data_IF_664974585573
#
_entry.id   IF_664974585573
#
_cell.length_a   1.000
_cell.length_b   1.000
_cell.length_c   1.000
_cell.angle_alpha   90.00
_cell.angle_beta   90.00
_cell.angle_gamma   90.00
#
_symmetry.space_group_name_H-M   'P 1'
#
loop_
_entity.id
_entity.type
_entity.pdbx_description
1 polymer ?
#
# COMPACT_ATOMS: atom_id res chain seq x y z
N UNK A 1 -5.77 -22.51 -1.20
CA UNK A 1 -6.92 -21.63 -0.12
C UNK A 1 -7.77 -20.63 -1.02
N UNK A 2 -9.20 -20.28 -0.41
CA UNK A 2 -10.15 -19.22 -0.53
C UNK A 2 -9.57 -18.04 0.25
N UNK A 3 -9.38 -16.53 -0.70
CA UNK A 3 -8.63 -15.17 -0.19
C UNK A 3 -10.12 -14.68 -0.94
N UNK A 4 -10.53 -14.21 0.06
CA UNK A 4 -11.51 -12.93 0.07
C UNK A 4 -10.59 -11.40 -0.39
N UNK A 5 -10.53 -10.96 -1.56
CA UNK A 5 -9.79 -9.53 -1.45
C UNK A 5 -10.98 -8.47 -2.06
N UNK A 6 -10.73 -7.33 -0.63
CA UNK A 6 -11.95 -6.43 -0.91
C UNK A 6 -11.60 -5.08 -1.51
N UNK A 7 -11.79 -4.16 -2.35
CA UNK A 7 -11.07 -3.40 -3.30
C UNK A 7 -10.44 -4.07 -4.27
N UNK A 8 -10.98 -5.12 -4.55
CA UNK A 8 -9.98 -5.83 -5.63
C UNK A 8 -10.41 -5.18 -7.18
N UNK A 9 -10.94 -3.85 -7.25
CA UNK A 9 -10.91 -3.55 -8.87
C UNK A 9 -9.88 -2.18 -8.69
N UNK A 10 -9.29 -1.88 -7.29
CA UNK A 10 -7.91 -0.94 -7.40
C UNK A 10 -6.87 -1.07 -8.12
N UNK A 11 -5.38 -0.27 -7.66
CA UNK A 11 -4.41 -0.60 -8.39
C UNK A 11 -4.08 -1.94 -7.83
N UNK A 12 -3.92 -1.95 -6.72
CA UNK A 12 -3.51 -2.80 -6.00
C UNK A 12 -3.95 -4.16 -5.89
N UNK A 13 -5.53 -4.00 -5.85
CA UNK A 13 -6.56 -4.77 -5.65
C UNK A 13 -6.19 -6.13 -6.96
N UNK A 14 -6.07 -5.31 -7.86
CA UNK A 14 -6.28 -5.77 -9.56
C UNK A 14 -4.87 -6.98 -9.83
N UNK A 15 -3.85 -6.45 -8.99
CA UNK A 15 -2.64 -6.95 -8.99
C UNK A 15 -2.63 -8.39 -8.28
N UNK A 16 -3.41 -7.93 -6.91
CA UNK A 16 -3.37 -9.08 -6.17
C UNK A 16 -3.86 -10.36 -6.64
N UNK A 17 -5.04 -10.07 -7.27
CA UNK A 17 -5.99 -11.04 -8.29
C UNK A 17 -5.75 -11.86 -9.14
N UNK A 18 -4.48 -11.10 -10.13
CA UNK A 18 -3.89 -11.42 -10.82
C UNK A 18 -2.58 -12.45 -10.35
N UNK A 19 -2.21 -11.95 -8.71
CA UNK A 19 -0.83 -12.93 -8.47
C UNK A 19 -1.59 -14.24 -7.89
N UNK A 20 -2.33 -14.37 -7.05
CA UNK A 20 -2.90 -15.35 -6.23
C UNK A 20 -3.53 -16.25 -7.30
N UNK A 21 -4.14 -15.82 -8.98
CA UNK A 21 -4.62 -16.52 -9.04
C UNK A 21 -3.46 -17.31 -10.08
N UNK A 22 -2.33 -16.75 -10.05
CA UNK A 22 -0.90 -17.29 -10.68
C UNK A 22 -0.11 -17.96 -9.91
N UNK A 23 -0.35 -18.52 -8.68
CA UNK A 23 -0.47 -18.92 -7.43
C UNK A 23 -1.53 -20.26 -7.66
N UNK A 24 -2.05 -20.29 -8.26
CA UNK A 24 -3.51 -21.71 -8.40
C UNK A 24 -4.84 -21.49 -7.21
N UNK A 25 -4.28 -20.49 -6.44
CA UNK A 25 -5.57 -19.88 -5.25
C UNK A 25 -6.62 -19.45 -5.98
N UNK A 26 -7.88 -19.75 -5.00
CA UNK A 26 -8.84 -19.06 -5.13
C UNK A 26 -9.37 -17.97 -4.91
N UNK A 27 -9.66 -16.77 -6.07
CA UNK A 27 -10.06 -15.56 -5.45
C UNK A 27 -11.35 -15.21 -5.48
N UNK A 28 -11.83 -14.32 -4.41
CA UNK A 28 -12.76 -14.11 -4.65
C UNK A 28 -12.77 -12.46 -4.20
N UNK A 29 -13.01 -11.45 -5.76
CA UNK A 29 -12.68 -10.78 -5.84
C UNK A 29 -13.70 -9.55 -5.51
N UNK A 30 -14.01 -8.87 -4.17
CA UNK A 30 -15.21 -8.13 -3.56
C UNK A 30 -14.89 -6.70 -4.44
N UNK A 31 -16.17 -6.01 -5.36
CA UNK A 31 -16.12 -4.77 -5.41
C UNK A 31 -17.62 -4.44 -5.05
N UNK A 32 -17.20 -2.51 -5.36
CA UNK A 32 -18.37 -2.10 -5.36
C UNK A 32 -18.96 -2.27 -6.55
N UNK A 33 -20.16 -1.74 -6.99
CA UNK A 33 -21.10 -1.96 -8.54
C UNK A 33 -20.42 -0.54 -9.11
N UNK A 34 -19.95 0.28 -8.82
CA UNK A 34 -18.97 1.52 -9.66
C UNK A 34 -17.95 1.65 -9.56
N UNK A 35 -16.81 0.53 -8.83
CA UNK A 35 -15.51 0.75 -9.18
C UNK A 35 -15.37 0.91 -10.30
N UNK A 36 -14.23 2.08 -10.40
CA UNK A 36 -13.45 1.99 -11.42
C UNK A 36 -12.02 1.19 -11.53
N UNK A 37 -12.14 0.01 -12.79
CA UNK A 37 -11.04 -1.04 -13.03
C UNK A 37 -11.83 -2.46 -12.95
N UNK A 38 -12.99 -2.33 -12.54
CA UNK A 38 -14.40 -3.33 -12.31
C UNK A 38 -13.50 -4.30 -13.40
N UNK A 39 -14.58 -3.62 -14.63
CA UNK A 39 -13.88 -4.23 -16.50
C UNK A 39 -13.11 -5.10 -16.57
N UNK A 40 -11.60 -4.60 -16.03
CA UNK A 40 -10.50 -5.00 -16.34
C UNK A 40 -10.61 -6.52 -14.93
N UNK A 41 -11.52 -6.91 -14.06
CA UNK A 41 -11.22 -8.16 -13.58
C UNK A 41 -12.36 -8.94 -14.63
N UNK A 42 -13.04 -8.92 -14.73
CA UNK A 42 -13.86 -9.58 -16.25
C UNK A 42 -13.10 -10.88 -17.21
N UNK A 43 -11.77 -10.50 -17.54
CA UNK A 43 -11.29 -11.12 -17.76
C UNK A 43 -10.85 -12.04 -17.35
N UNK A 44 -10.96 -12.30 -16.34
CA UNK A 44 -10.60 -14.09 -15.41
C UNK A 44 -11.75 -14.56 -15.05
N UNK A 45 -13.47 -14.15 -15.79
CA UNK A 45 -14.52 -14.73 -15.31
C UNK A 45 -14.18 -16.48 -16.11
N UNK A 46 -13.91 -16.82 -16.50
CA UNK A 46 -13.32 -17.98 -17.22
C UNK A 46 -12.52 -18.74 -16.41
N UNK A 47 -12.30 -18.09 -15.58
CA UNK A 47 -11.19 -18.83 -14.66
C UNK A 47 -11.71 -19.22 -13.16
N UNK A 48 -12.00 -21.09 -13.36
CA UNK A 48 -13.08 -21.33 -12.13
C UNK A 48 -12.29 -21.30 -10.81
N UNK A 49 -11.11 -20.79 -10.17
CA UNK A 49 -10.45 -20.12 -9.46
C UNK A 49 -11.20 -18.52 -9.43
N UNK A 50 -11.69 -17.93 -10.28
CA UNK A 50 -12.19 -16.63 -10.10
C UNK A 50 -13.54 -16.42 -9.66
N UNK A 51 -14.11 -15.31 -8.73
CA UNK A 51 -14.98 -15.12 -8.93
C UNK A 51 -15.03 -13.90 -8.44
N UNK A 52 -16.18 -12.74 -9.15
CA UNK A 52 -16.66 -11.64 -9.11
C UNK A 52 -17.71 -11.19 -7.74
N UNK A 53 -17.44 -10.65 -7.02
CA UNK A 53 -18.70 -10.36 -6.20
C UNK A 53 -18.89 -8.65 -6.15
N UNK A 54 -20.49 -8.41 -6.22
CA UNK A 54 -20.65 -6.85 -6.10
C UNK A 54 -21.53 -6.90 -5.33
N UNK A 55 -20.45 -6.20 -4.10
CA UNK A 55 -21.13 -5.57 -2.65
C UNK A 55 -20.08 -4.69 -2.63
N UNK A 56 -21.20 -3.41 -1.52
CA UNK A 56 -20.82 -2.40 -0.92
C UNK A 56 -20.40 -3.34 0.39
N UNK A 57 -19.70 -2.41 1.04
CA UNK A 57 -18.97 -2.26 2.14
C UNK A 57 -19.69 -2.38 3.55
N UNK A 58 -21.00 -1.40 2.75
CA UNK A 58 -22.22 -0.84 4.40
C UNK A 58 -22.83 -2.13 4.19
N UNK A 59 -22.83 -2.77 2.95
CA UNK A 59 -23.69 -4.86 3.31
C UNK A 59 -23.00 -5.96 3.37
N UNK A 60 -22.20 -5.28 4.10
CA UNK A 60 -21.14 -6.50 3.89
C UNK A 60 -21.20 -7.74 4.60
N UNK A 61 -22.34 -7.62 6.03
CA UNK A 61 -23.28 -8.69 6.50
C UNK A 61 -23.79 -9.34 5.85
N UNK A 62 -24.52 -8.67 4.19
CA UNK A 62 -24.81 -9.67 2.98
C UNK A 62 -24.37 -10.98 2.48
N UNK A 63 -22.77 -10.82 2.85
CA UNK A 63 -21.71 -11.74 2.18
C UNK A 63 -22.02 -13.57 2.45
N UNK A 64 -22.37 -14.37 1.48
CA UNK A 64 -23.20 -15.07 1.63
C UNK A 64 -21.72 -16.48 1.05
N UNK A 65 -20.51 -16.32 1.68
CA UNK A 65 -19.79 -17.42 0.74
C UNK A 65 -18.54 -17.31 1.74
N UNK A 66 -17.67 -18.57 1.87
CA UNK A 66 -16.80 -19.35 2.79
C UNK A 66 -15.40 -19.21 2.04
N UNK A 67 -14.04 -18.36 3.49
CA UNK A 67 -12.39 -18.03 2.52
C UNK A 67 -12.34 -18.65 3.74
N UNK A 68 -10.93 -18.64 3.39
CA UNK A 68 -9.61 -19.00 4.18
C UNK A 68 -9.09 -17.83 4.83
N UNK A 69 -8.80 -16.74 3.95
CA UNK A 69 -8.05 -15.19 4.38
C UNK A 69 -8.74 -14.10 3.61
N UNK A 70 -8.71 -13.11 4.65
CA UNK A 70 -9.45 -11.84 4.09
C UNK A 70 -8.35 -10.98 3.84
N UNK A 71 -7.61 -10.35 2.37
CA UNK A 71 -7.48 -8.95 2.16
C UNK A 71 -7.70 -7.47 2.15
N UNK A 72 -7.92 -7.24 2.88
CA UNK A 72 -8.64 -5.63 3.20
C UNK A 72 -7.89 -4.71 2.71
N UNK A 73 -8.30 -4.17 1.12
CA UNK A 73 -7.78 -3.13 0.72
C UNK A 73 -8.26 -1.74 0.77
N UNK A 74 -10.19 -1.84 0.48
CA UNK A 74 -11.07 -1.44 0.19
C UNK A 74 -10.98 -0.38 1.43
N UNK A 75 -11.13 1.17 0.94
CA UNK A 75 -10.76 2.01 1.66
C UNK A 75 -11.56 3.37 1.26
N UNK A 76 -12.22 4.38 1.86
CA UNK A 76 -12.79 5.73 0.78
C UNK A 76 -11.72 6.89 1.78
N UNK A 77 -11.76 7.87 1.13
CA UNK A 77 -11.08 9.12 1.17
C UNK A 77 -9.43 8.80 1.02
N UNK A 78 -8.70 8.28 0.19
CA UNK A 78 -7.31 8.27 -0.36
C UNK A 78 -6.98 9.59 -0.75
N UNK A 79 -7.94 10.60 -1.28
CA UNK A 79 -6.97 12.09 -2.02
C UNK A 79 -7.29 12.87 -1.17
N UNK A 80 -6.74 14.04 -1.69
CA UNK A 80 -6.08 15.07 -0.81
C UNK A 80 -7.35 15.47 0.33
N UNK A 81 -8.55 15.66 0.09
CA UNK A 81 -9.49 15.87 0.73
C UNK A 81 -9.81 14.94 1.69
N UNK A 82 -10.20 13.67 1.15
CA UNK A 82 -10.85 12.54 1.92
C UNK A 82 -9.63 12.50 3.25
N UNK A 83 -8.77 12.31 3.03
CA UNK A 83 -7.54 12.20 3.86
C UNK A 83 -8.10 12.80 5.10
N UNK A 84 -8.08 14.12 5.16
CA UNK A 84 -8.37 14.87 6.02
C UNK A 84 -9.96 15.32 6.61
N UNK A 85 -10.73 14.30 5.83
CA UNK A 85 -12.42 13.91 6.54
C UNK A 85 -12.63 13.09 7.76
N UNK A 86 -12.95 13.47 8.56
CA UNK A 86 -13.07 12.48 9.76
C UNK A 86 -14.52 11.39 9.73
N UNK A 87 -15.17 12.09 8.91
CA UNK A 87 -16.22 11.15 8.95
C UNK A 87 -15.75 10.07 8.00
N UNK A 88 -15.77 10.26 6.90
CA UNK A 88 -15.44 9.24 5.88
C UNK A 88 -14.30 8.01 6.31
N UNK A 89 -13.37 8.45 6.93
CA UNK A 89 -12.00 7.82 7.78
C UNK A 89 -13.17 6.95 9.21
N UNK A 90 -13.95 7.60 9.63
CA UNK A 90 -14.89 7.00 10.63
C UNK A 90 -15.68 5.83 10.23
N UNK A 91 -16.33 6.36 8.63
CA UNK A 91 -17.30 5.38 7.71
C UNK A 91 -16.50 3.82 7.47
N UNK A 92 -15.02 3.85 7.45
CA UNK A 92 -14.40 3.05 7.18
C UNK A 92 -13.93 2.35 8.08
N UNK A 93 -13.38 2.77 9.53
CA UNK A 93 -13.20 1.88 10.54
C UNK A 93 -14.43 1.20 11.46
N UNK A 94 -15.46 1.48 10.75
CA UNK A 94 -16.54 1.19 11.35
C UNK A 94 -16.98 -0.41 10.48
N UNK A 95 -16.72 -0.04 8.97
CA UNK A 95 -16.63 -1.32 7.83
C UNK A 95 -15.34 -2.30 8.03
N UNK A 96 -14.11 -1.74 8.26
CA UNK A 96 -13.48 -3.18 8.79
C UNK A 96 -14.13 -3.74 9.88
N UNK A 97 -14.33 -3.06 10.90
CA UNK A 97 -14.72 -3.84 11.79
C UNK A 97 -15.89 -5.00 11.56
N UNK A 98 -16.72 -4.52 11.03
CA UNK A 98 -17.92 -4.99 10.72
C UNK A 98 -17.48 -6.64 9.67
N UNK A 99 -16.39 -6.27 8.69
CA UNK A 99 -16.14 -6.91 7.66
C UNK A 99 -15.07 -8.29 8.67
N UNK A 100 -14.04 -7.92 9.13
CA UNK A 100 -13.77 -8.68 10.92
C UNK A 100 -14.76 -9.74 11.06
N UNK A 101 -15.80 -9.15 11.74
CA UNK A 101 -16.91 -10.57 12.44
C UNK A 101 -17.26 -11.27 11.12
N UNK A 102 -18.04 -10.69 10.03
CA UNK A 102 -17.85 -11.25 8.79
C UNK A 102 -16.68 -12.39 8.32
N UNK A 103 -15.83 -12.30 8.57
CA UNK A 103 -14.86 -12.71 8.40
C UNK A 103 -14.80 -14.23 9.26
N UNK A 104 -15.23 -14.01 10.85
CA UNK A 104 -15.43 -15.18 11.50
C UNK A 104 -16.43 -16.03 11.18
N UNK A 105 -17.97 -15.75 10.56
CA UNK A 105 -19.08 -16.00 10.44
C UNK A 105 -18.26 -17.17 9.41
N UNK A 106 -18.08 -16.59 8.35
CA UNK A 106 -17.26 -17.46 7.28
C UNK A 106 -16.25 -18.40 6.96
N UNK A 107 -15.90 -18.73 8.03
CA UNK A 107 -14.53 -19.41 8.13
C UNK A 107 -13.52 -19.19 8.27
N UNK A 108 -13.42 -17.39 8.22
CA UNK A 108 -11.54 -17.68 7.52
C UNK A 108 -10.53 -17.45 8.95
N UNK A 109 -9.44 -17.72 8.79
CA UNK A 109 -8.49 -17.97 9.70
C UNK A 109 -7.66 -16.93 10.10
N UNK A 110 -7.53 -16.00 9.02
CA UNK A 110 -6.60 -14.66 8.92
C UNK A 110 -7.14 -13.51 8.04
N UNK A 111 -6.44 -12.49 8.57
CA UNK A 111 -7.33 -10.96 8.42
C UNK A 111 -5.97 -10.33 7.76
N UNK A 112 -5.83 -9.38 6.91
CA UNK A 112 -4.59 -8.40 6.06
C UNK A 112 -5.58 -7.24 5.95
N UNK A 113 -5.07 -6.56 6.95
CA UNK A 113 -5.43 -5.41 6.96
C UNK A 113 -3.93 -4.46 6.42
N UNK A 114 -4.42 -3.54 5.17
CA UNK A 114 -3.73 -3.05 4.56
C UNK A 114 -3.83 -1.28 5.46
N UNK A 115 -2.64 -1.09 6.29
CA UNK A 115 -2.12 -0.30 6.81
C UNK A 115 -1.60 0.94 6.42
N UNK A 116 -0.43 2.16 6.72
CA UNK A 116 -0.07 3.16 6.07
C UNK A 116 1.13 3.24 6.64
N UNK A 117 2.53 3.64 5.45
CA UNK A 117 3.15 4.85 6.45
C UNK A 117 2.74 5.68 7.07
N UNK A 118 1.81 6.58 6.73
CA UNK A 118 0.87 7.61 7.60
C UNK A 118 0.94 7.17 8.24
N UNK A 119 0.93 5.89 9.13
CA UNK A 119 0.96 5.70 10.51
C UNK A 119 1.76 6.97 11.49
N UNK A 120 3.45 6.90 10.70
CA UNK A 120 4.36 6.84 11.21
C UNK A 120 4.30 8.49 11.76
N UNK A 121 3.84 9.54 10.72
CA UNK A 121 3.82 10.77 10.48
C UNK A 121 5.03 11.92 10.75
N UNK A 122 5.89 10.61 10.15
CA UNK A 122 7.50 11.95 10.38
C UNK A 122 7.49 12.67 9.15
N UNK A 123 7.85 13.54 9.56
CA UNK A 123 8.13 14.62 8.38
C UNK A 123 9.76 15.26 8.28
N UNK A 124 10.37 15.52 6.92
CA UNK A 124 11.52 16.15 6.78
C UNK A 124 11.98 17.31 7.76
N UNK A 125 11.11 18.36 8.07
CA UNK A 125 10.97 19.23 9.28
C UNK A 125 11.19 18.82 10.49
N UNK A 126 10.83 17.21 10.98
CA UNK A 126 11.16 16.68 12.43
C UNK A 126 12.65 16.24 12.61
N UNK A 127 12.84 15.84 11.29
CA UNK A 127 14.50 15.28 10.98
C UNK A 127 14.99 16.45 11.12
N UNK A 128 14.63 17.49 10.21
CA UNK A 128 16.05 18.71 10.18
C UNK A 128 16.25 18.94 11.35
N UNK A 129 14.70 19.57 12.44
CA UNK A 129 15.08 19.66 13.57
C UNK A 129 15.98 18.88 14.63
N UNK A 130 15.77 17.66 13.99
CA UNK A 130 16.64 17.14 15.42
C UNK A 130 17.94 16.73 14.96
N UNK A 131 18.66 16.86 13.58
CA UNK A 131 19.72 16.21 13.28
C UNK A 131 20.26 17.36 12.37
N UNK A 132 19.65 18.59 12.17
CA UNK A 132 20.16 19.72 11.16
C UNK A 132 19.60 19.36 9.70
N UNK A 133 20.17 20.55 8.77
CA UNK A 133 19.58 20.76 7.69
C UNK A 133 21.09 19.42 6.78
N UNK A 134 21.92 19.43 7.24
CA UNK A 134 22.70 18.92 6.69
C UNK A 134 23.12 17.47 7.13
N UNK A 135 22.05 16.64 7.55
CA UNK A 135 22.10 15.24 7.50
C UNK A 135 22.15 14.37 6.85
N UNK A 136 23.19 13.04 7.26
CA UNK A 136 23.13 11.63 6.46
C UNK A 136 21.86 10.94 6.63
N UNK A 137 20.82 10.49 5.54
CA UNK A 137 20.09 9.39 5.70
C UNK A 137 20.45 8.06 6.41
N UNK A 138 21.47 8.04 5.65
CA UNK A 138 22.28 6.75 6.44
C UNK A 138 22.48 6.52 7.93
N UNK A 139 22.42 7.30 8.17
CA UNK A 139 22.98 7.83 9.92
C UNK A 139 21.59 7.96 10.78
N UNK A 140 20.00 8.48 10.14
CA UNK A 140 18.78 8.70 10.57
C UNK A 140 18.38 6.79 10.92
N UNK A 141 17.58 6.69 11.99
CA UNK A 141 17.01 5.76 11.98
C UNK A 141 16.09 5.03 11.56
N UNK A 142 16.18 3.78 11.16
CA UNK A 142 14.80 3.32 10.02
C UNK A 142 13.77 3.23 10.94
N UNK A 143 12.72 3.14 10.40
CA UNK A 143 11.39 3.59 11.23
C UNK A 143 11.33 1.67 11.02
N UNK A 144 11.25 1.16 12.40
CA UNK A 144 11.32 -0.30 12.62
C UNK A 144 9.62 -0.45 12.85
N UNK A 145 8.78 -1.18 13.00
CA UNK A 145 7.48 -1.85 13.36
C UNK A 145 7.32 -1.16 14.58
N UNK A 146 7.94 -0.90 15.76
CA UNK A 146 8.22 -0.19 16.89
C UNK A 146 8.24 1.36 16.84
N UNK A 147 8.57 1.47 15.69
CA UNK A 147 9.20 3.10 15.90
C UNK A 147 7.66 3.76 16.13
N UNK A 148 8.25 4.95 16.77
CA UNK A 148 6.94 6.19 17.28
C UNK A 148 6.19 6.23 16.36
N UNK A 149 4.60 6.51 16.30
CA UNK A 149 3.53 6.22 15.46
C UNK A 149 2.59 8.13 15.92
N UNK A 150 3.38 8.87 14.88
CA UNK A 150 2.42 10.40 15.00
C UNK A 150 1.77 10.95 14.02
N UNK A 151 0.64 10.37 13.46
CA UNK A 151 -0.27 10.63 11.82
C UNK A 151 -0.44 11.64 11.88
N UNK A 152 -0.24 12.49 10.70
CA UNK A 152 -0.96 14.17 10.77
C UNK A 152 -1.93 14.09 9.91
N UNK A 153 -2.63 12.96 9.64
CA UNK A 153 -3.89 13.25 8.81
C UNK A 153 -5.02 12.24 9.74
N UNK A 154 -6.00 12.34 9.36
CA UNK A 154 -6.94 11.74 9.65
C UNK A 154 -7.31 10.05 8.92
N UNK A 155 -6.74 10.21 7.56
CA UNK A 155 -6.97 8.78 7.20
C UNK A 155 -5.44 8.34 7.81
N UNK A 156 -4.12 9.01 8.15
CA UNK A 156 -3.09 7.94 9.32
C UNK A 156 -3.79 7.56 10.52
N UNK A 157 -4.08 8.89 11.06
CA UNK A 157 -4.84 8.67 12.56
C UNK A 157 -5.95 6.98 12.29
N UNK A 158 -6.69 7.09 11.62
CA UNK A 158 -7.63 5.90 11.13
C UNK A 158 -6.91 4.60 11.04
N UNK A 159 -6.16 4.71 10.28
CA UNK A 159 -5.35 3.54 9.79
C UNK A 159 -4.60 3.17 11.49
N UNK A 160 -3.77 3.68 11.99
CA UNK A 160 -3.09 3.70 13.20
C UNK A 160 -4.00 3.08 14.29
N UNK A 161 -5.49 3.61 14.44
CA UNK A 161 -6.57 3.29 15.59
C UNK A 161 -6.92 2.07 14.98
N UNK A 162 -7.01 1.39 13.79
CA UNK A 162 -7.68 0.21 13.17
C UNK A 162 -6.83 -0.84 13.85
N UNK A 163 -5.25 -0.87 14.19
CA UNK A 163 -4.57 -1.86 14.28
C UNK A 163 -4.84 -2.29 15.71
N UNK A 164 -4.75 -1.48 16.73
CA UNK A 164 -5.40 -1.98 17.92
C UNK A 164 -6.48 -2.94 18.41
N UNK A 165 -7.47 -2.05 17.68
CA UNK A 165 -8.78 -2.59 17.65
C UNK A 165 -9.19 -3.21 16.53
N UNK A 166 -8.79 -3.78 15.36
CA UNK A 166 -8.51 -5.19 14.91
C UNK A 166 -7.56 -6.45 15.62
N UNK A 167 -6.73 -5.94 15.97
CA UNK A 167 -5.73 -6.93 16.58
C UNK A 167 -6.57 -7.37 17.84
N UNK A 168 -7.02 -6.82 19.06
CA UNK A 168 -8.28 -7.03 19.89
C UNK A 168 -9.66 -7.98 19.75
N UNK A 169 -9.86 -7.47 18.69
CA UNK A 169 -10.99 -8.15 17.60
C UNK A 169 -10.78 -9.57 17.31
N UNK A 170 -9.75 -9.23 16.69
CA UNK A 170 -9.81 -10.63 15.76
C UNK A 170 -8.88 -11.83 17.11
N UNK A 171 -8.16 -11.51 18.06
CA UNK A 171 -7.75 -12.46 19.07
C UNK A 171 -9.08 -12.58 19.71
N UNK A 172 -9.80 -12.09 20.39
CA UNK A 172 -11.30 -12.31 20.49
C UNK A 172 -12.18 -13.60 19.72
N UNK A 173 -12.04 -13.14 18.44
CA UNK A 173 -12.98 -14.36 17.76
C UNK A 173 -11.76 -15.18 17.01
N UNK A 174 -10.25 -15.42 17.52
CA UNK A 174 -9.81 -16.50 17.27
C UNK A 174 -8.99 -16.59 15.38
N UNK A 175 -9.09 -15.12 15.16
CA UNK A 175 -8.70 -14.74 13.61
C UNK A 175 -7.37 -14.22 13.77
N UNK A 176 -6.36 -14.48 13.51
CA UNK A 176 -4.81 -13.88 12.88
C UNK A 176 -4.94 -12.74 12.40
N UNK A 177 -4.50 -11.91 13.22
CA UNK A 177 -4.79 -10.47 12.76
C UNK A 177 -3.51 -10.05 11.71
N UNK A 178 -3.42 -9.55 10.65
CA UNK A 178 -1.85 -9.02 10.67
C UNK A 178 -2.18 -7.95 9.77
N UNK A 179 -1.31 -6.50 10.31
CA UNK A 179 -1.22 -5.02 9.92
C UNK A 179 0.29 -4.78 8.69
N UNK A 180 -0.32 -4.35 7.63
CA UNK A 180 0.90 -3.88 7.04
C UNK A 180 0.71 -3.00 6.67
N UNK A 181 1.87 -2.10 6.65
CA UNK A 181 2.16 -1.00 6.83
C UNK A 181 2.56 -0.62 5.44
N UNK A 182 1.95 -0.50 4.36
CA UNK A 182 1.86 -0.50 3.06
C UNK A 182 2.86 1.21 2.48
N UNK A 183 4.13 1.37 1.89
CA UNK A 183 4.95 1.98 1.49
C UNK A 183 4.94 2.42 0.28
N UNK A 184 5.19 3.35 -0.48
CA UNK A 184 4.92 3.78 -1.75
C UNK A 184 4.92 2.86 -2.48
N UNK A 185 4.01 2.03 -3.10
CA UNK A 185 3.90 1.30 -4.52
C UNK A 185 3.61 2.09 -5.80
N UNK A 186 4.60 1.42 -6.53
CA UNK A 186 4.47 2.27 -8.07
C UNK A 186 4.44 0.41 -8.67
N UNK A 187 3.75 0.95 -10.12
CA UNK A 187 3.71 -0.29 -11.20
C UNK A 187 3.09 0.20 -12.16
N UNK A 188 2.86 -0.97 -13.01
CA UNK A 188 1.64 -0.47 -14.46
C UNK A 188 0.42 -0.16 -14.05
N UNK A 189 -0.30 0.53 -14.40
CA UNK A 189 -2.14 0.77 -14.06
C UNK A 189 -2.10 1.63 -12.67
N UNK A 190 -0.94 2.27 -11.90
CA UNK A 190 -0.73 2.92 -10.82
C UNK A 190 -1.30 4.58 -11.35
N UNK A 191 -1.86 5.19 -10.70
CA UNK A 191 -2.50 6.54 -11.09
C UNK A 191 -2.08 7.60 -12.05
N UNK A 192 -2.29 7.99 -12.63
CA UNK A 192 -1.57 8.54 -13.58
C UNK A 192 -1.26 10.01 -13.48
N UNK A 193 -1.43 10.62 -12.10
CA UNK A 193 -0.51 11.53 -11.93
C UNK A 193 -0.04 11.59 -10.73
N UNK A 194 0.68 10.07 -10.04
CA UNK A 194 1.22 9.51 -9.32
C UNK A 194 2.75 10.27 -10.08
N UNK A 195 3.80 10.23 -9.38
CA UNK A 195 5.21 11.04 -9.32
C UNK A 195 5.68 9.95 -10.60
N UNK A 196 5.72 8.66 -10.10
CA UNK A 196 6.33 8.15 -11.09
C UNK A 196 5.86 7.87 -12.45
N UNK A 197 4.34 7.92 -12.33
CA UNK A 197 3.60 7.78 -13.72
C UNK A 197 3.99 9.08 -14.75
N UNK A 198 3.85 10.39 -13.79
CA UNK A 198 3.84 11.52 -14.58
C UNK A 198 5.07 11.48 -14.90
N UNK A 199 6.55 11.21 -14.41
CA UNK A 199 7.98 11.38 -14.78
C UNK A 199 8.44 10.17 -15.79
N UNK A 200 7.70 9.01 -16.11
CA UNK A 200 7.69 8.04 -17.40
C UNK A 200 6.43 8.46 -18.68
N UNK A 201 5.97 9.15 -18.38
CA UNK A 201 4.69 9.74 -18.97
C UNK A 201 6.17 10.91 -20.26
N UNK A 202 6.60 11.69 -19.42
CA UNK A 202 6.73 13.08 -19.74
C UNK A 202 8.20 12.30 -20.81
N UNK A 203 8.69 12.13 -19.37
CA UNK A 203 10.19 11.59 -20.27
C UNK A 203 10.53 10.20 -21.41
N UNK A 204 9.47 9.76 -21.74
CA UNK A 204 9.19 9.02 -22.75
C UNK A 204 8.91 9.83 -24.25
N UNK A 205 8.63 11.20 -24.14
CA UNK A 205 7.94 12.07 -25.00
C UNK A 205 9.04 13.00 -24.98
N UNK A 206 10.43 12.80 -24.24
CA UNK A 206 11.31 13.86 -24.13
C UNK A 206 10.79 15.72 -23.84
N UNK A 207 9.73 15.24 -22.70
CA UNK A 207 9.69 16.76 -22.34
C UNK A 207 9.86 16.46 -20.79
N UNK A 208 9.65 18.13 -20.36
CA UNK A 208 10.43 18.33 -19.23
C UNK A 208 9.29 17.68 -18.09
N UNK A 209 9.47 17.27 -16.96
CA UNK A 209 9.13 17.10 -15.37
C UNK A 209 9.14 18.25 -14.86
N UNK A 210 8.25 18.75 -14.39
CA UNK A 210 8.00 20.25 -13.23
C UNK A 210 7.79 19.24 -11.85
N UNK A 211 8.75 19.52 -10.73
CA UNK A 211 8.19 18.79 -9.55
C UNK A 211 8.78 19.78 -8.44
N UNK A 212 8.41 19.41 -7.54
CA UNK A 212 9.26 20.09 -5.85
C UNK A 212 10.32 19.73 -6.22
N UNK A 213 11.09 20.26 -5.08
CA UNK A 213 12.63 20.07 -4.61
C UNK A 213 12.73 18.49 -4.49
N UNK A 214 11.70 17.44 -4.26
CA UNK A 214 12.20 16.19 -3.62
C UNK A 214 13.64 15.90 -2.92
N UNK A 215 13.34 16.46 -2.09
CA UNK A 215 14.88 16.33 -1.24
C UNK A 215 14.55 15.20 0.02
N UNK A 216 13.40 15.50 0.40
CA UNK A 216 13.22 14.24 1.64
C UNK A 216 13.18 12.69 1.26
N UNK A 217 13.55 11.90 1.84
CA UNK A 217 13.73 9.91 1.87
C UNK A 217 12.32 9.41 1.65
N UNK A 218 12.54 8.73 0.46
CA UNK A 218 11.55 7.89 0.22
C UNK A 218 12.00 6.83 0.00
N UNK A 219 10.68 5.54 0.07
CA UNK A 219 10.91 4.50 0.05
C UNK A 219 10.03 3.81 -1.27
N UNK A 220 10.30 3.08 -2.27
CA UNK A 220 9.20 2.80 -3.36
C UNK A 220 9.55 1.37 -3.09
N UNK A 221 8.34 0.59 -3.22
CA UNK A 221 8.03 -0.93 -3.73
C UNK A 221 7.26 -0.98 -5.13
N UNK A 222 8.18 -1.70 -5.92
CA UNK A 222 7.72 -2.49 -6.79
C UNK A 222 6.22 -3.46 -6.51
N UNK A 223 5.44 -3.32 -7.49
CA UNK A 223 3.93 -3.86 -7.35
C UNK A 223 3.98 -5.46 -7.32
N UNK A 224 5.05 -6.34 -8.10
CA UNK A 224 4.81 -7.18 -7.63
C UNK A 224 5.63 -8.03 -6.89
N UNK A 225 6.71 -6.86 -6.29
CA UNK A 225 7.39 -7.52 -4.71
C UNK A 225 6.88 -6.96 -3.70
N UNK A 226 5.38 -6.19 -3.94
CA UNK A 226 4.59 -6.39 -2.51
C UNK A 226 3.24 -7.32 -3.11
N UNK A 227 3.03 -7.77 -4.36
CA UNK A 227 2.04 -9.32 -3.94
C UNK A 227 2.68 -9.98 -3.56
N UNK A 228 3.98 -10.29 -3.77
CA UNK A 228 4.80 -11.64 -3.35
C UNK A 228 5.21 -11.05 -1.42
N UNK A 229 5.42 -10.11 -0.75
CA UNK A 229 5.15 -9.72 0.28
C UNK A 229 3.67 -10.34 1.06
N UNK A 230 2.50 -9.63 0.36
CA UNK A 230 1.22 -10.01 0.68
C UNK A 230 0.81 -11.62 0.48
N UNK A 231 1.33 -12.44 -0.02
CA UNK A 231 1.03 -13.23 -0.30
C UNK A 231 2.00 -14.50 0.74
N UNK A 232 2.95 -13.98 0.70
CA UNK A 232 3.88 -14.78 2.17
C UNK A 232 3.05 -14.24 3.71
N UNK A 233 2.76 -13.14 3.67
CA UNK A 233 1.66 -12.73 5.02
C UNK A 233 0.51 -13.83 4.90
N UNK A 234 0.17 -14.14 3.92
CA UNK A 234 -1.36 -14.70 3.96
C UNK A 234 -0.98 -15.96 4.44
N UNK A 235 0.23 -17.17 4.34
CA UNK A 235 0.74 -18.16 4.38
C UNK A 235 1.48 -18.41 4.88
N UNK A 236 2.75 -17.88 5.44
CA UNK A 236 3.60 -18.03 6.74
C UNK A 236 3.39 -17.84 7.81
N UNK A 237 4.06 -18.81 9.17
CA UNK A 237 4.17 -18.36 10.03
C UNK A 237 4.30 -17.22 10.73
N UNK A 238 4.19 -16.43 11.39
CA UNK A 238 4.67 -15.33 11.09
C UNK A 238 5.44 -14.72 12.66
N UNK A 239 5.53 -16.07 13.59
CA UNK A 239 6.49 -15.88 14.59
C UNK A 239 5.49 -15.16 15.75
N UNK A 240 4.66 -14.64 16.31
CA UNK A 240 3.96 -13.64 16.53
C UNK A 240 4.00 -12.17 16.24
N UNK A 241 4.49 -12.33 15.86
CA UNK A 241 4.19 -10.79 14.98
C UNK A 241 2.90 -10.46 14.06
N UNK A 242 2.54 -9.19 14.31
CA UNK A 242 1.49 -8.85 13.48
C UNK A 242 1.51 -7.74 12.88
N UNK A 243 2.29 -6.54 13.06
CA UNK A 243 3.24 -5.55 11.77
C UNK A 243 3.80 -5.79 11.23
N UNK A 244 4.01 -5.62 9.69
CA UNK A 244 5.18 -5.64 9.10
C UNK A 244 4.72 -4.62 7.89
N UNK A 245 6.26 -3.70 7.91
CA UNK A 245 6.63 -2.64 6.87
C UNK A 245 6.51 -3.02 5.64
N UNK A 246 5.77 -3.11 4.52
CA UNK A 246 6.01 -3.88 3.46
C UNK A 246 6.45 -2.78 2.40
N UNK A 247 7.24 -2.35 2.38
CA UNK A 247 8.32 -1.59 1.76
C UNK A 247 9.66 -2.38 1.03
N UNK A 248 10.31 -1.29 0.41
CA UNK A 248 11.42 -1.90 -0.81
C UNK A 248 12.50 -1.77 0.08
N UNK A 249 13.27 -2.37 0.16
CA UNK A 249 14.53 -2.17 0.57
C UNK A 249 15.76 -1.31 0.53
N UNK A 250 15.33 -0.26 -0.32
CA UNK A 250 16.50 0.54 -0.85
C UNK A 250 15.68 1.84 -0.23
N UNK A 251 16.20 3.25 0.48
CA UNK A 251 15.78 4.18 1.16
C UNK A 251 16.77 5.10 0.50
N UNK A 252 16.17 6.38 -0.50
CA UNK A 252 16.81 7.37 -1.12
C UNK A 252 16.04 8.37 -1.04
N UNK A 253 16.96 9.46 -2.08
CA UNK A 253 16.61 10.84 -1.78
C UNK A 253 15.00 10.84 -2.94
N UNK A 254 14.36 11.35 -2.78
CA UNK A 254 13.22 11.17 -3.80
C UNK A 254 13.48 11.82 -5.17
N UNK A 255 14.91 12.64 -5.31
CA UNK A 255 15.00 13.64 -6.42
C UNK A 255 15.78 12.07 -7.38
N UNK A 256 16.61 11.13 -6.37
CA UNK A 256 17.27 10.75 -7.56
C UNK A 256 16.57 8.95 -8.14
N UNK A 257 14.98 8.83 -7.45
CA UNK A 257 14.24 8.12 -8.33
C UNK A 257 13.99 8.61 -9.47
N UNK A 258 13.88 10.44 -9.54
CA UNK A 258 13.40 10.74 -11.05
C UNK A 258 14.37 10.78 -11.66
N UNK A 259 15.68 10.84 -11.23
CA UNK A 259 16.65 10.92 -12.04
C UNK A 259 17.47 9.74 -12.59
N UNK A 260 16.91 8.33 -12.12
CA UNK A 260 16.79 7.17 -12.48
C UNK A 260 16.15 6.74 -13.84
N UNK A 261 14.67 7.51 -14.08
CA UNK A 261 13.60 7.37 -14.67
C UNK A 261 14.55 8.09 -15.83
N UNK A 262 14.25 9.22 -15.66
CA UNK A 262 15.21 10.35 -16.64
C UNK A 262 16.16 9.30 -17.47
N UNK A 263 17.47 8.73 -16.73
CA UNK A 263 18.34 7.95 -17.09
C UNK A 263 17.93 6.90 -18.05
N UNK A 264 16.92 5.65 -17.03
CA UNK A 264 16.45 4.50 -17.94
C UNK A 264 15.72 5.16 -19.04
N UNK A 265 15.33 6.29 -19.32
CA UNK A 265 14.01 6.41 -20.62
C UNK A 265 15.18 7.10 -21.91
N UNK A 266 16.67 7.19 -21.26
CA UNK A 266 17.08 8.25 -22.11
C UNK A 266 16.63 9.53 -22.65
N UNK A 267 16.10 10.40 -21.27
CA UNK A 267 14.91 11.41 -21.92
C UNK A 267 16.38 12.47 -22.02
N UNK A 268 15.74 13.35 -22.93
CA UNK A 268 16.66 14.35 -23.41
C UNK A 268 15.49 15.79 -22.85
N UNK A 269 14.32 15.53 -22.14
CA UNK A 269 13.76 16.54 -21.37
C UNK A 269 13.82 16.72 -19.97
N UNK A 270 14.09 18.05 -19.38
CA UNK A 270 15.24 18.10 -17.98
C UNK A 270 13.55 18.28 -16.80
N UNK A 271 14.54 18.09 -15.69
CA UNK A 271 13.88 17.98 -14.44
C UNK A 271 13.88 19.58 -14.34
N UNK A 272 12.66 20.10 -14.05
CA UNK A 272 12.31 21.48 -13.89
C UNK A 272 11.96 21.87 -11.68
N UNK A 273 12.79 21.92 -11.26
CA UNK A 273 12.64 21.89 -9.77
C UNK A 273 11.60 23.27 -9.98
N UNK A 274 10.75 23.14 -9.27
CA UNK A 274 9.02 24.49 -8.77
C UNK A 274 9.42 24.53 -7.53
N UNK A 275 8.87 25.89 -6.78
CA UNK A 275 8.60 25.96 -4.99
C UNK A 275 7.61 25.25 -5.06
N UNK A 276 7.23 24.40 -4.78
CA UNK A 276 5.51 24.12 -4.36
C UNK A 276 4.97 24.18 -2.86
N UNK A 277 4.43 25.06 -2.36
CA UNK A 277 3.88 24.59 -1.29
C UNK A 277 3.30 22.91 -0.51
N UNK A 278 4.24 23.23 0.53
CA UNK A 278 4.16 22.02 1.23
C UNK A 278 2.62 21.61 1.74
N UNK A 279 2.45 20.45 1.58
CA UNK A 279 0.84 19.67 1.74
C UNK A 279 1.25 20.02 3.31
N UNK A 280 -0.62 20.58 3.84
CA UNK A 280 -0.81 20.52 5.59
C UNK A 280 0.04 19.65 6.34
N UNK A 281 0.39 18.47 5.51
CA UNK A 281 0.81 16.97 6.38
C UNK A 281 2.35 17.26 6.88
N UNK A 282 2.84 18.12 5.79
CA UNK A 282 4.24 18.74 6.07
C UNK A 282 5.37 17.58 4.88
N UNK A 283 6.01 17.63 4.67
CA UNK A 283 6.77 16.67 3.53
C UNK A 283 6.93 15.37 4.26
N UNK A 284 6.71 14.42 3.87
CA UNK A 284 6.92 12.87 4.26
C UNK A 284 8.19 12.33 4.46
N UNK A 285 8.90 11.46 5.16
CA UNK A 285 10.12 11.53 5.67
C UNK A 285 9.95 9.61 5.44
N UNK A 286 10.74 8.81 5.11
CA UNK A 286 10.13 7.08 4.59
C UNK A 286 11.46 6.53 5.09
N UNK A 287 11.63 5.91 5.51
CA UNK A 287 12.77 5.06 5.70
C UNK A 287 12.63 3.85 6.84
N UNK A 288 12.10 2.68 6.04
CA UNK A 288 11.28 1.66 6.68
C UNK A 288 12.40 1.02 7.19
N UNK A 289 12.40 -0.50 7.90
CA UNK A 289 13.21 -1.21 8.39
C UNK A 289 12.45 -2.48 7.95
N UNK A 290 12.83 -3.34 6.93
CA UNK A 290 12.03 -4.40 6.99
C UNK A 290 11.94 -5.72 7.06
N UNK A 291 12.99 -5.55 8.11
CA UNK A 291 13.39 -6.88 9.08
C UNK A 291 12.31 -7.82 9.16
N UNK A 292 11.25 -7.84 9.88
CA UNK A 292 10.09 -8.51 10.20
C UNK A 292 9.57 -9.29 8.70
N UNK A 293 9.38 -8.29 7.60
CA UNK A 293 9.32 -9.38 5.99
C UNK A 293 10.59 -9.89 5.93
N UNK A 294 11.71 -9.61 6.00
CA UNK A 294 12.50 -10.50 5.81
C UNK A 294 12.31 -11.49 6.43
N UNK A 295 12.57 -11.40 7.53
CA UNK A 295 12.57 -13.11 8.94
C UNK A 295 11.73 -14.20 7.97
N UNK A 296 10.30 -13.56 7.50
CA UNK A 296 9.28 -14.58 6.66
C UNK A 296 9.49 -15.00 5.37
N UNK A 297 10.83 -15.13 5.20
CA UNK A 297 11.28 -15.12 3.32
C UNK A 297 10.85 -14.05 2.51
N UNK A 298 10.96 -13.06 3.09
CA UNK A 298 10.61 -11.88 1.70
C UNK A 298 12.00 -11.48 1.35
N UNK A 299 12.21 -11.49 -0.47
CA UNK A 299 13.33 -11.18 -0.91
C UNK A 299 12.81 -10.04 -2.26
N UNK A 300 13.38 -9.26 -1.91
CA UNK A 300 12.78 -8.04 -3.44
C UNK A 300 13.48 -8.22 -4.38
N UNK A 301 12.75 -8.97 -5.94
CA UNK A 301 13.14 -9.51 -6.67
C UNK A 301 13.15 -8.79 -7.87
N UNK A 302 12.93 -7.55 -7.72
CA UNK A 302 12.39 -6.51 -9.15
C UNK A 302 13.43 -5.30 -8.62
N UNK A 303 13.04 -5.05 -7.51
CA UNK A 303 13.54 -3.25 -6.48
C UNK A 303 13.09 -2.63 -8.02
N UNK A 304 13.49 -1.25 -8.21
CA UNK A 304 13.11 0.21 -8.83
C UNK A 304 13.66 -0.31 -10.03
N UNK A 305 14.13 0.04 -10.60
CA UNK A 305 15.13 -0.23 -11.94
C UNK A 305 14.44 -0.99 -12.60
N UNK A 306 14.02 -2.52 -12.36
CA UNK A 306 13.70 -3.56 -12.96
C UNK A 306 12.02 -3.15 -13.08
N UNK A 307 11.63 -2.49 -12.25
CA UNK A 307 10.09 -2.32 -11.68
C UNK A 307 9.69 -1.09 -12.98
N UNK A 308 11.00 0.19 -12.92
CA UNK A 308 10.64 1.23 -14.06
C UNK A 308 10.69 0.65 -15.48
N UNK A 309 11.21 -0.48 -15.87
CA UNK A 309 11.48 -1.39 -17.26
C UNK A 309 10.20 -2.28 -17.37
N UNK A 310 9.73 -2.29 -16.29
CA UNK A 310 8.59 -3.32 -16.87
C UNK A 310 7.37 -2.54 -16.88
N UNK A 311 7.20 -1.31 -16.73
CA UNK A 311 6.17 0.04 -16.85
C UNK A 311 6.31 1.12 -17.84
N UNK A 312 7.59 0.34 -18.95
CA UNK A 312 7.55 0.72 -19.80
C UNK A 312 7.65 0.51 -21.16
#
# INVERSE_FOLDING_TARGET
MRILITGAASFLGRHLVEYFLSKEEEVLALVRENARGRDELLKYEANNKFKLIVLDMKDIERLDIDFDVCIHLAWGGIGKEGRMDENIQRENIDAAIRLMRVCKERGAKRFLFAGSQAEYGQTLSDIESKYGNDFDINTIPKQSEDFPTKPKSEYGKAKLELKSKLKNLGDSLGIEYVHMRIFSVFGSGDHETSLISTCIKNFKENKDVHIGECIQSWNYIYINDLCEAVYLLSKKDLQGEFVFNVAGENNRILMDYVKDIKRLLDSSGDIVVEKKEAASEGLPFLNPNIEHLKRIGFVESYGFEKGIKDCI
#
